data_IF_363013377418
#
_entry.id   IF_363013377418
#
_cell.length_a   1.000
_cell.length_b   1.000
_cell.length_c   1.000
_cell.angle_alpha   90.00
_cell.angle_beta   90.00
_cell.angle_gamma   90.00
#
_symmetry.space_group_name_H-M   'P 1'
#
loop_
_entity.id
_entity.type
_entity.pdbx_description
1 polymer ?
#
# COMPACT_ATOMS: atom_id res chain seq x y z
N UNK A 1 27.12 25.28 22.93
CA UNK A 1 28.62 24.89 21.43
C UNK A 1 27.59 25.01 20.03
N UNK A 2 27.88 26.39 19.18
CA UNK A 2 27.54 26.98 18.21
C UNK A 2 28.01 26.05 17.37
N UNK A 3 26.77 25.72 16.80
CA UNK A 3 27.97 24.51 15.39
C UNK A 3 27.86 25.69 14.53
N UNK A 4 29.10 25.46 13.61
CA UNK A 4 29.05 26.50 12.43
C UNK A 4 27.97 26.30 11.30
N UNK A 5 27.30 27.49 10.83
CA UNK A 5 26.08 27.86 10.19
C UNK A 5 26.15 26.95 9.02
N UNK A 6 27.71 26.64 8.06
CA UNK A 6 27.73 25.90 7.24
C UNK A 6 27.32 24.27 7.06
N UNK A 7 27.70 23.92 8.63
CA UNK A 7 27.37 22.20 8.49
C UNK A 7 26.00 22.26 9.17
N UNK A 8 25.19 22.70 9.22
CA UNK A 8 23.74 22.83 9.94
C UNK A 8 23.04 22.76 8.55
N UNK A 9 22.97 22.90 7.14
CA UNK A 9 22.22 22.31 6.06
C UNK A 9 22.41 20.82 5.68
N UNK A 10 23.92 20.12 6.20
CA UNK A 10 24.74 19.13 5.08
C UNK A 10 24.42 18.09 6.12
N UNK A 11 24.29 18.07 7.31
CA UNK A 11 23.77 17.50 8.32
C UNK A 11 22.14 17.04 7.66
N UNK A 12 21.11 17.77 7.60
CA UNK A 12 20.04 17.86 7.34
C UNK A 12 19.74 16.92 6.07
N UNK A 13 20.71 16.95 5.10
CA UNK A 13 20.35 16.43 3.60
C UNK A 13 21.14 14.75 4.16
N UNK A 14 22.12 14.89 4.95
CA UNK A 14 23.10 13.96 4.86
C UNK A 14 21.95 12.54 5.83
N UNK A 15 21.02 13.43 6.67
CA UNK A 15 20.13 12.84 7.34
C UNK A 15 19.17 12.27 6.43
N UNK A 16 18.49 13.21 5.10
CA UNK A 16 17.37 12.20 4.94
C UNK A 16 18.05 11.02 4.07
N UNK A 17 19.19 11.45 3.51
CA UNK A 17 19.93 10.42 2.53
C UNK A 17 19.92 9.26 2.79
N UNK A 18 20.26 9.14 4.51
CA UNK A 18 20.59 7.95 5.62
C UNK A 18 19.26 7.19 5.66
N UNK A 19 18.42 7.59 5.28
CA UNK A 19 17.08 6.79 5.03
C UNK A 19 16.75 5.74 3.70
N UNK A 20 16.45 4.66 4.03
CA UNK A 20 15.68 3.77 3.06
C UNK A 20 15.25 4.42 1.49
N UNK A 21 16.15 4.23 0.62
CA UNK A 21 16.07 5.22 -0.50
C UNK A 21 14.06 5.64 -0.96
N UNK A 22 13.50 4.76 -0.92
CA UNK A 22 12.27 4.80 -1.59
C UNK A 22 11.62 5.95 -0.35
N UNK A 23 12.17 5.41 0.96
CA UNK A 23 11.15 6.52 1.73
C UNK A 23 11.76 7.88 1.77
N UNK A 24 13.51 8.20 1.37
CA UNK A 24 14.20 9.23 1.52
C UNK A 24 13.53 10.18 0.36
N UNK A 25 13.01 9.35 -0.85
CA UNK A 25 12.14 10.27 -2.25
C UNK A 25 10.88 10.57 -1.42
N UNK A 26 9.97 10.05 -1.26
CA UNK A 26 9.20 10.17 -0.31
C UNK A 26 8.85 11.54 0.68
N UNK A 27 9.76 11.63 1.54
CA UNK A 27 10.33 12.03 2.41
C UNK A 27 10.55 13.88 1.67
N UNK A 28 11.49 13.39 0.43
CA UNK A 28 11.91 15.01 -0.31
C UNK A 28 11.10 15.75 -0.89
N UNK A 29 10.03 14.73 -1.13
CA UNK A 29 8.55 15.09 -1.87
C UNK A 29 7.46 15.75 -0.88
N UNK A 30 7.62 15.35 0.16
CA UNK A 30 6.91 16.21 0.99
C UNK A 30 7.67 17.37 1.77
N UNK A 31 8.80 17.73 1.84
CA UNK A 31 9.46 18.58 1.93
C UNK A 31 10.39 20.01 0.79
N UNK A 32 10.20 19.37 -0.30
CA UNK A 32 9.74 20.47 -1.64
C UNK A 32 9.04 21.49 -1.72
N UNK A 33 9.62 22.72 -1.85
CA UNK A 33 8.73 23.86 -2.47
C UNK A 33 8.05 23.48 -3.92
N UNK A 34 7.24 24.58 -4.08
CA UNK A 34 6.43 24.56 -5.47
C UNK A 34 7.29 24.35 -6.80
N UNK A 35 8.81 25.07 -5.76
CA UNK A 35 10.14 24.83 -7.48
C UNK A 35 10.58 23.90 -7.41
N UNK A 36 10.55 22.62 -6.44
CA UNK A 36 11.39 21.70 -6.28
C UNK A 36 12.68 21.88 -5.27
N UNK A 37 12.79 22.71 -4.93
CA UNK A 37 14.23 22.56 -4.14
C UNK A 37 13.38 22.62 -2.22
N UNK A 38 14.51 21.90 -1.94
CA UNK A 38 14.23 21.67 -0.47
C UNK A 38 14.65 22.86 0.55
N UNK A 39 14.27 23.41 1.01
CA UNK A 39 14.85 25.15 1.59
C UNK A 39 14.96 24.53 3.03
N UNK A 40 16.12 23.79 3.82
CA UNK A 40 16.75 23.35 4.35
C UNK A 40 16.91 24.20 5.70
N UNK A 41 17.56 25.47 5.04
CA UNK A 41 17.02 26.32 6.13
C UNK A 41 15.89 26.79 6.94
N UNK A 42 14.67 26.70 6.34
CA UNK A 42 13.50 26.38 6.70
C UNK A 42 13.14 25.23 7.66
N UNK A 43 13.73 24.29 7.63
CA UNK A 43 13.01 23.30 8.61
C UNK A 43 14.37 22.95 9.69
N UNK A 44 13.46 23.04 11.12
CA UNK A 44 14.01 22.78 11.99
C UNK A 44 14.34 20.94 12.41
N UNK A 45 15.25 20.98 13.23
CA UNK A 45 15.31 19.05 13.74
C UNK A 45 13.67 18.58 13.55
N UNK A 46 12.87 19.14 14.79
CA UNK A 46 11.25 19.36 14.87
C UNK A 46 10.83 19.26 13.98
N UNK A 47 11.05 19.72 12.47
CA UNK A 47 10.19 19.70 11.49
C UNK A 47 10.22 18.56 10.55
N UNK A 48 11.99 18.23 10.28
CA UNK A 48 11.93 16.97 10.02
C UNK A 48 11.98 15.71 10.69
N UNK A 49 11.99 15.56 11.85
CA UNK A 49 11.65 14.45 12.49
C UNK A 49 10.00 14.02 12.30
N UNK A 50 9.10 15.30 12.31
CA UNK A 50 7.82 15.72 12.23
C UNK A 50 7.58 14.86 10.70
N UNK A 51 8.09 15.58 9.62
CA UNK A 51 7.96 15.01 8.32
C UNK A 51 8.08 13.25 8.21
N UNK A 52 8.75 12.91 8.71
CA UNK A 52 9.60 11.56 8.77
C UNK A 52 7.98 10.51 9.52
N UNK A 53 7.90 11.44 10.34
CA UNK A 53 7.51 10.61 11.44
C UNK A 53 5.88 10.60 10.12
N UNK A 54 5.47 11.48 9.94
CA UNK A 54 4.23 11.62 9.18
C UNK A 54 4.27 10.60 7.43
N UNK A 55 5.50 10.54 7.42
CA UNK A 55 5.68 10.03 6.15
C UNK A 55 5.46 8.20 6.47
N UNK A 56 6.17 7.81 7.42
CA UNK A 56 6.24 6.83 7.80
C UNK A 56 5.14 6.02 8.41
N UNK A 57 4.13 7.10 8.54
CA UNK A 57 2.34 6.41 9.22
C UNK A 57 2.07 6.32 8.14
N UNK A 58 2.13 7.35 7.16
CA UNK A 58 1.45 7.19 5.74
C UNK A 58 1.41 6.21 5.11
N UNK A 59 2.96 5.78 4.68
CA UNK A 59 3.18 4.32 4.25
C UNK A 59 2.99 3.28 5.01
N UNK A 60 3.00 3.06 6.37
CA UNK A 60 2.78 1.79 6.94
C UNK A 60 0.86 1.85 6.76
N UNK A 61 0.25 2.70 6.77
CA UNK A 61 -1.21 2.77 6.37
C UNK A 61 -1.24 2.59 5.19
N UNK A 62 -0.59 2.97 3.87
CA UNK A 62 -1.00 2.42 2.41
C UNK A 62 -1.06 1.16 2.55
N UNK A 63 1.01 0.39 3.16
CA UNK A 63 0.85 -0.68 3.16
C UNK A 63 -0.10 -2.06 3.21
N UNK A 64 -1.13 -1.36 4.48
CA UNK A 64 -1.57 -2.23 5.71
C UNK A 64 -3.21 -2.17 4.60
N UNK A 65 -3.30 -1.10 3.79
CA UNK A 65 -4.50 -0.90 2.97
C UNK A 65 -4.29 -1.29 1.78
N UNK A 66 -3.18 -1.57 0.88
CA UNK A 66 -2.90 -2.25 0.04
C UNK A 66 -2.64 -4.43 0.08
N UNK A 67 -2.33 -4.41 1.46
CA UNK A 67 -2.74 -5.37 2.03
C UNK A 67 -3.86 -6.46 2.09
N UNK A 68 -5.34 -5.58 2.92
CA UNK A 68 -6.49 -5.27 3.20
C UNK A 68 -6.96 -5.84 1.72
N UNK A 69 -7.06 -4.98 0.69
CA UNK A 69 -7.63 -5.08 -0.79
C UNK A 69 -6.97 -6.12 -1.31
N UNK A 70 -5.80 -6.82 -1.48
CA UNK A 70 -5.48 -8.12 -1.64
C UNK A 70 -6.04 -9.35 -1.08
N UNK A 71 -6.18 -9.26 0.13
CA UNK A 71 -7.11 -10.49 1.05
C UNK A 71 -8.41 -10.35 0.63
N UNK A 72 -9.15 -9.08 0.59
CA UNK A 72 -10.61 -8.81 0.11
C UNK A 72 -10.90 -9.55 -1.03
N UNK A 73 -10.12 -9.17 -1.99
CA UNK A 73 -10.07 -9.61 -3.22
C UNK A 73 -9.72 -11.07 -3.81
N UNK A 74 -8.68 -11.71 -2.78
CA UNK A 74 -8.92 -13.83 -2.60
C UNK A 74 -10.06 -13.65 -1.73
N UNK A 75 -10.87 -13.71 -1.25
CA UNK A 75 -12.39 -13.86 -0.54
C UNK A 75 -12.92 -13.51 -1.36
N UNK A 76 -13.12 -12.67 -1.86
CA UNK A 76 -14.46 -12.75 -2.93
C UNK A 76 -14.62 -13.59 -3.93
N UNK A 77 -13.16 -14.03 -4.52
CA UNK A 77 -12.91 -14.92 -5.42
C UNK A 77 -13.63 -16.42 -4.75
N UNK A 78 -12.65 -16.74 -3.54
CA UNK A 78 -13.66 -17.63 -2.93
C UNK A 78 -15.28 -17.70 -2.49
N UNK A 79 -15.56 -16.86 -1.78
CA UNK A 79 -17.04 -16.89 -1.91
C UNK A 79 -17.60 -17.32 -2.95
N UNK A 80 -17.52 -16.32 -3.85
CA UNK A 80 -18.06 -17.11 -5.22
C UNK A 80 -18.20 -18.66 -5.94
N UNK A 81 -16.73 -19.06 -5.56
CA UNK A 81 -16.66 -20.50 -5.49
C UNK A 81 -17.77 -20.93 -4.55
N UNK A 82 -17.71 -20.73 -3.46
CA UNK A 82 -18.46 -21.41 -2.57
C UNK A 82 -19.99 -21.15 -2.75
N UNK A 83 -20.47 -20.31 -3.34
CA UNK A 83 -21.70 -19.71 -3.86
C UNK A 83 -21.88 -20.74 -4.88
N UNK A 84 -21.35 -20.78 -5.82
CA UNK A 84 -21.46 -21.73 -7.35
C UNK A 84 -21.74 -23.09 -6.62
N UNK A 85 -20.53 -23.71 -5.99
CA UNK A 85 -20.64 -25.23 -5.69
C UNK A 85 -22.29 -25.65 -4.91
N UNK A 86 -22.30 -24.46 -3.78
CA UNK A 86 -23.82 -24.47 -2.87
C UNK A 86 -24.95 -24.77 -4.20
N UNK A 87 -24.98 -23.35 -5.51
CA UNK A 87 -25.87 -23.84 -6.28
C UNK A 87 -26.05 -24.68 -6.76
N UNK A 88 -25.25 -25.30 -7.56
CA UNK A 88 -24.71 -26.42 -8.21
C UNK A 88 -25.18 -27.58 -7.20
N UNK A 89 -24.93 -27.90 -6.13
CA UNK A 89 -25.29 -28.96 -5.19
C UNK A 89 -27.15 -29.28 -4.80
N UNK A 90 -27.75 -27.51 -4.82
CA UNK A 90 -29.11 -27.24 -4.48
C UNK A 90 -30.06 -27.95 -6.08
N UNK A 91 -29.50 -26.91 -6.91
CA UNK A 91 -29.76 -27.50 -8.24
C UNK A 91 -29.48 -29.34 -8.73
N UNK A 92 -28.62 -30.07 -8.36
CA UNK A 92 -28.44 -31.37 -8.76
C UNK A 92 -29.92 -32.21 -7.33
N UNK A 93 -30.01 -31.67 -6.24
CA UNK A 93 -31.25 -31.97 -5.22
C UNK A 93 -32.33 -31.50 -6.09
N UNK A 94 -32.72 -30.96 -7.10
CA UNK A 94 -34.04 -30.76 -7.13
C UNK A 94 -34.33 -30.90 -8.41
N UNK A 95 -33.22 -31.58 -9.03
CA UNK A 95 -33.66 -31.71 -10.75
C UNK A 95 -32.39 -32.55 -11.23
N UNK A 96 -32.45 -34.02 -10.56
CA UNK A 96 -31.59 -35.02 -10.51
C UNK A 96 -30.69 -35.40 -12.39
N UNK A 97 -31.93 -34.79 -13.32
CA UNK A 97 -31.36 -35.34 -14.79
C UNK A 97 -30.41 -34.18 -15.86
N UNK A 98 -29.98 -32.83 -15.23
CA UNK A 98 -29.44 -31.94 -15.28
C UNK A 98 -28.16 -32.09 -15.14
N UNK A 99 -27.57 -33.40 -15.90
CA UNK A 99 -25.86 -33.19 -15.91
C UNK A 99 -25.05 -32.39 -16.63
N UNK A 100 -25.52 -31.77 -17.92
CA UNK A 100 -24.77 -30.83 -18.85
C UNK A 100 -24.26 -29.67 -18.46
N UNK A 101 -25.34 -29.12 -17.82
CA UNK A 101 -24.46 -27.15 -17.72
C UNK A 101 -23.72 -27.61 -16.44
N UNK A 102 -23.10 -27.88 -15.79
CA UNK A 102 -22.24 -28.17 -14.89
C UNK A 102 -20.38 -27.89 -14.86
N UNK A 103 -20.22 -28.97 -16.02
CA UNK A 103 -18.76 -28.81 -16.42
C UNK A 103 -18.34 -27.68 -16.46
N UNK A 104 -19.25 -26.67 -17.92
CA UNK A 104 -18.60 -25.22 -18.02
C UNK A 104 -18.28 -24.25 -17.17
N UNK A 105 -19.29 -24.44 -16.19
CA UNK A 105 -19.10 -22.91 -15.01
C UNK A 105 -18.25 -23.49 -13.74
N UNK A 106 -17.53 -24.47 -14.05
CA UNK A 106 -16.41 -24.79 -12.93
C UNK A 106 -15.20 -23.88 -13.55
N UNK A 107 -15.22 -24.81 -15.05
CA UNK A 107 -13.78 -24.15 -16.01
C UNK A 107 -13.89 -23.05 -16.18
N UNK A 108 -15.31 -22.04 -15.70
CA UNK A 108 -15.15 -20.38 -15.88
C UNK A 108 -14.74 -19.68 -14.62
N UNK A 109 -14.51 -20.68 -13.42
CA UNK A 109 -13.52 -19.94 -12.04
C UNK A 109 -12.82 -20.37 -11.93
N UNK A 110 -12.30 -21.33 -11.93
CA UNK A 110 -10.61 -21.69 -12.01
C UNK A 110 -9.45 -20.46 -13.05
N UNK A 111 -9.62 -19.73 -13.83
CA UNK A 111 -9.24 -18.60 -15.07
C UNK A 111 -8.65 -17.78 -14.33
#
# INVERSE_FOLDING_TARGET
MELPENGLEFWKAKFIDGLPPLFAERVKKTLRDPQGIIPYNNYTYGKLIGACTQEGINLCNELKLSRQLKIDKLRERSQLGDFVHSLVYQMLLKAPNMRLLSLNTIDLIEG
#
